data_IF_489747703764
#
_entry.id   IF_489747703764
#
_cell.length_a   1.000
_cell.length_b   1.000
_cell.length_c   1.000
_cell.angle_alpha   90.00
_cell.angle_beta   90.00
_cell.angle_gamma   90.00
#
_symmetry.space_group_name_H-M   'P 1'
#
loop_
_entity.id
_entity.type
_entity.pdbx_description
1 polymer ?
2 non-polymer ?
3 non-polymer ?
4 water ?
#
# COMPACT_ATOMS: atom_id res chain seq x y z
N UNK A 2 13.67 5.40 32.03
CA UNK A 2 13.73 6.79 31.52
C UNK A 2 14.08 6.80 30.03
N UNK A 3 13.06 7.03 29.20
CA UNK A 3 13.26 7.16 27.78
C UNK A 3 13.19 8.66 27.43
N UNK A 4 14.16 9.12 26.63
CA UNK A 4 14.15 10.47 26.12
C UNK A 4 13.37 10.43 24.83
N UNK A 5 12.26 11.14 24.82
CA UNK A 5 11.37 11.07 23.67
C UNK A 5 11.55 12.27 22.73
N UNK A 6 10.98 12.16 21.53
CA UNK A 6 11.13 13.20 20.53
C UNK A 6 10.37 14.46 20.93
N UNK A 7 11.07 15.61 21.14
CA UNK A 7 10.40 16.86 21.57
C UNK A 7 9.30 17.30 20.60
N UNK A 8 9.43 16.93 19.33
CA UNK A 8 8.42 17.25 18.31
C UNK A 8 7.22 16.34 18.37
N UNK A 9 7.38 15.22 19.05
CA UNK A 9 6.29 14.25 19.18
C UNK A 9 6.16 13.28 18.01
N UNK A 10 4.99 12.63 17.97
CA UNK A 10 4.77 11.42 17.17
C UNK A 10 3.50 11.49 16.32
N UNK A 11 3.50 10.70 15.25
CA UNK A 11 2.29 10.35 14.49
C UNK A 11 2.10 8.82 14.56
N UNK A 12 0.87 8.40 14.86
CA UNK A 12 0.48 6.99 14.77
C UNK A 12 -0.87 6.95 14.03
N UNK A 13 -1.13 5.89 13.28
CA UNK A 13 -2.37 5.84 12.49
C UNK A 13 -2.77 4.39 12.26
N UNK A 14 -4.04 4.20 11.94
CA UNK A 14 -4.53 2.92 11.43
C UNK A 14 -4.51 2.96 9.90
N UNK A 15 -3.90 1.94 9.28
CA UNK A 15 -3.98 1.79 7.83
C UNK A 15 -5.32 1.11 7.50
N UNK A 16 -6.38 1.85 7.76
CA UNK A 16 -7.69 1.31 7.93
C UNK A 16 -8.49 1.24 6.64
N UNK A 17 -7.87 1.59 5.53
CA UNK A 17 -8.57 1.60 4.23
C UNK A 17 -7.99 0.56 3.30
N UNK A 18 -8.79 -0.44 2.96
CA UNK A 18 -8.44 -1.30 1.84
C UNK A 18 -7.49 -2.41 2.23
N UNK A 19 -7.17 -3.23 1.25
CA UNK A 19 -6.21 -4.29 1.41
C UNK A 19 -4.78 -3.75 1.31
N UNK A 20 -3.78 -4.64 1.29
CA UNK A 20 -2.39 -4.21 1.44
C UNK A 20 -1.98 -3.18 0.38
N UNK A 21 -2.48 -3.35 -0.84
CA UNK A 21 -2.18 -2.38 -1.89
C UNK A 21 -2.50 -0.93 -1.48
N UNK A 22 -3.72 -0.72 -1.00
CA UNK A 22 -4.21 0.59 -0.57
C UNK A 22 -3.41 1.05 0.66
N UNK A 23 -3.08 0.11 1.53
CA UNK A 23 -2.40 0.42 2.78
C UNK A 23 -1.00 0.92 2.48
N UNK A 24 -0.29 0.26 1.58
CA UNK A 24 1.05 0.75 1.21
C UNK A 24 0.90 2.06 0.46
N UNK A 25 -0.11 2.16 -0.41
CA UNK A 25 -0.30 3.41 -1.16
C UNK A 25 -0.43 4.66 -0.28
N UNK A 26 -1.22 4.56 0.77
CA UNK A 26 -1.35 5.69 1.69
C UNK A 26 -0.12 5.80 2.59
N UNK A 27 0.50 4.67 2.93
CA UNK A 27 1.67 4.71 3.80
C UNK A 27 2.80 5.56 3.21
N UNK A 28 2.98 5.48 1.88
CA UNK A 28 3.94 6.36 1.20
C UNK A 28 3.66 7.84 1.48
N UNK A 29 2.38 8.22 1.38
CA UNK A 29 1.93 9.57 1.74
C UNK A 29 2.13 9.94 3.21
N UNK A 30 1.91 8.98 4.09
CA UNK A 30 2.06 9.23 5.52
C UNK A 30 3.52 9.48 5.90
N UNK A 31 4.45 8.77 5.25
CA UNK A 31 5.89 8.98 5.41
C UNK A 31 6.21 10.44 5.05
N UNK A 32 5.75 10.88 3.89
CA UNK A 32 5.97 12.29 3.46
C UNK A 32 5.40 13.29 4.47
N UNK A 33 4.20 13.01 4.95
CA UNK A 33 3.52 13.87 5.92
C UNK A 33 4.28 13.93 7.23
N UNK A 34 4.75 12.78 7.71
CA UNK A 34 5.53 12.77 8.96
C UNK A 34 6.83 13.56 8.77
N UNK A 35 7.45 13.41 7.60
CA UNK A 35 8.69 14.06 7.32
C UNK A 35 8.48 15.58 7.33
N UNK A 36 7.36 15.99 6.73
CA UNK A 36 7.05 17.41 6.56
C UNK A 36 6.73 18.09 7.88
N UNK A 37 6.02 17.40 8.76
CA UNK A 37 5.73 17.86 10.11
C UNK A 37 6.91 17.73 11.09
N UNK A 38 7.89 16.89 10.73
CA UNK A 38 9.10 16.63 11.53
C UNK A 38 8.74 15.97 12.87
N UNK A 39 7.76 15.08 12.81
CA UNK A 39 7.42 14.23 13.94
C UNK A 39 7.84 12.81 13.61
N UNK A 40 8.22 12.05 14.61
CA UNK A 40 8.56 10.63 14.46
C UNK A 40 7.33 9.83 14.06
N UNK A 41 7.48 8.97 13.05
CA UNK A 41 6.35 8.19 12.56
C UNK A 41 6.40 6.85 13.27
N UNK A 42 5.31 6.48 13.94
CA UNK A 42 5.14 5.10 14.43
C UNK A 42 4.73 4.21 13.26
N UNK A 43 5.56 3.21 12.99
CA UNK A 43 5.35 2.37 11.85
C UNK A 43 4.13 1.53 12.14
N UNK A 44 3.24 1.37 11.14
CA UNK A 44 1.95 0.73 11.45
C UNK A 44 2.05 -0.78 11.54
N UNK A 45 1.03 -1.38 12.15
CA UNK A 45 0.77 -2.79 11.89
C UNK A 45 -0.08 -2.83 10.65
N UNK A 46 0.28 -3.64 9.65
CA UNK A 46 -0.55 -3.78 8.46
C UNK A 46 -1.69 -4.70 8.80
N UNK A 47 -2.75 -4.63 8.01
CA UNK A 47 -3.96 -5.34 8.32
C UNK A 47 -4.28 -6.36 7.23
N UNK A 48 -4.68 -7.55 7.66
CA UNK A 48 -5.04 -8.62 6.75
C UNK A 48 -6.37 -9.23 7.19
N UNK A 49 -7.18 -9.63 6.21
CA UNK A 49 -8.55 -10.12 6.49
C UNK A 49 -8.67 -11.63 6.33
N UNK A 50 -8.77 -12.31 7.48
CA UNK A 50 -8.89 -13.75 7.52
C UNK A 50 -10.32 -14.14 7.93
N UNK A 54 -9.58 -10.60 12.03
CA UNK A 54 -8.62 -9.61 11.54
C UNK A 54 -7.24 -9.90 12.12
N UNK A 55 -6.21 -9.78 11.26
CA UNK A 55 -4.82 -10.03 11.65
C UNK A 55 -3.99 -8.76 11.50
N UNK A 56 -3.24 -8.42 12.55
CA UNK A 56 -2.29 -7.32 12.49
C UNK A 56 -0.88 -7.88 12.26
N UNK A 57 -0.21 -7.30 11.27
CA UNK A 57 1.10 -7.77 10.88
C UNK A 57 2.10 -6.66 11.16
N UNK A 58 3.11 -6.91 12.02
CA UNK A 58 4.08 -5.83 12.30
C UNK A 58 4.79 -5.37 11.04
N UNK A 59 4.97 -4.05 10.89
CA UNK A 59 5.74 -3.50 9.78
C UNK A 59 7.03 -4.28 9.50
N UNK A 60 7.80 -4.48 10.57
CA UNK A 60 9.12 -5.11 10.50
C UNK A 60 9.09 -6.59 10.10
N UNK A 61 7.93 -7.21 10.12
CA UNK A 61 7.86 -8.58 9.59
C UNK A 61 7.85 -8.55 8.06
N UNK A 62 7.48 -7.40 7.49
CA UNK A 62 7.36 -7.28 6.06
C UNK A 62 8.45 -6.48 5.40
N UNK A 63 8.85 -5.39 6.06
CA UNK A 63 9.84 -4.49 5.50
C UNK A 63 10.91 -4.21 6.53
N UNK A 64 12.03 -3.64 6.08
CA UNK A 64 13.21 -3.38 6.94
C UNK A 64 13.14 -1.99 7.56
N UNK A 65 13.29 -1.93 8.88
CA UNK A 65 13.15 -0.67 9.60
C UNK A 65 14.32 0.22 9.26
N UNK A 66 15.51 -0.39 9.20
CA UNK A 66 16.73 0.31 8.82
C UNK A 66 16.56 1.07 7.52
N UNK A 67 15.97 0.41 6.52
CA UNK A 67 15.76 1.03 5.22
C UNK A 67 14.75 2.20 5.26
N UNK A 68 13.60 2.01 5.90
CA UNK A 68 12.62 3.10 5.93
C UNK A 68 13.16 4.33 6.72
N UNK A 69 13.94 4.05 7.75
CA UNK A 69 14.57 5.10 8.54
C UNK A 69 15.48 6.03 7.72
N UNK A 70 15.90 5.57 6.54
CA UNK A 70 16.72 6.41 5.65
C UNK A 70 15.89 7.51 4.93
N UNK A 71 14.56 7.39 4.99
CA UNK A 71 13.69 8.46 4.54
C UNK A 71 13.37 9.46 5.65
N UNK A 72 12.92 8.96 6.79
CA UNK A 72 12.47 9.85 7.89
C UNK A 72 12.53 9.14 9.24
N UNK A 73 12.50 9.91 10.33
CA UNK A 73 12.55 9.31 11.66
C UNK A 73 11.32 8.41 11.96
N UNK A 74 11.59 7.19 12.41
CA UNK A 74 10.54 6.20 12.66
C UNK A 74 10.80 5.45 13.97
N UNK A 75 9.74 4.92 14.55
CA UNK A 75 9.90 3.90 15.60
C UNK A 75 8.94 2.77 15.26
N UNK A 76 9.27 1.55 15.65
CA UNK A 76 8.27 0.48 15.49
C UNK A 76 7.11 0.66 16.47
N UNK A 77 5.99 -0.01 16.20
CA UNK A 77 4.84 -0.03 17.10
C UNK A 77 5.29 -0.63 18.43
N UNK A 78 6.14 -1.65 18.37
CA UNK A 78 6.69 -2.24 19.60
C UNK A 78 7.46 -1.27 20.49
N UNK A 79 8.37 -0.49 19.89
CA UNK A 79 9.05 0.58 20.60
C UNK A 79 8.05 1.61 21.14
N UNK A 80 7.10 2.01 20.31
CA UNK A 80 6.16 3.04 20.70
C UNK A 80 5.34 2.62 21.93
N UNK A 81 4.80 1.41 21.91
CA UNK A 81 3.96 0.95 23.03
C UNK A 81 4.78 0.74 24.29
N UNK A 82 5.98 0.16 24.15
CA UNK A 82 6.73 -0.18 25.37
C UNK A 82 7.59 0.96 25.92
N UNK A 83 8.14 1.78 25.03
CA UNK A 83 9.15 2.77 25.43
C UNK A 83 8.63 4.19 25.46
N UNK A 84 7.65 4.48 24.60
CA UNK A 84 7.27 5.87 24.33
C UNK A 84 5.95 6.23 24.99
N UNK A 85 4.93 5.43 24.69
CA UNK A 85 3.59 5.59 25.26
C UNK A 85 3.54 5.77 26.78
N UNK A 86 4.30 4.93 27.55
CA UNK A 86 4.20 5.11 29.00
C UNK A 86 4.66 6.48 29.52
N UNK A 87 5.60 7.14 28.86
CA UNK A 87 6.07 8.43 29.38
C UNK A 87 5.46 9.66 28.74
N UNK A 88 4.93 9.56 27.52
CA UNK A 88 4.37 10.77 26.91
C UNK A 88 2.91 10.66 26.44
N UNK A 89 2.32 9.47 26.49
CA UNK A 89 0.95 9.33 26.00
C UNK A 89 0.08 8.52 26.95
N UNK A 90 -0.12 9.05 28.17
CA UNK A 90 -0.92 8.34 29.15
C UNK A 90 -2.39 8.21 28.69
N UNK A 91 -3.12 7.20 29.19
CA UNK A 91 -4.53 7.00 28.77
C UNK A 91 -5.41 8.25 28.75
N UNK A 92 -5.20 9.20 29.68
CA UNK A 92 -6.03 10.42 29.76
C UNK A 92 -5.82 11.42 28.63
N UNK A 93 -4.79 11.20 27.82
CA UNK A 93 -4.40 12.15 26.79
C UNK A 93 -4.56 11.56 25.39
N UNK A 94 -5.13 10.36 25.32
CA UNK A 94 -5.27 9.66 24.05
C UNK A 94 -6.46 10.12 23.22
N UNK A 95 -6.17 11.06 22.33
CA UNK A 95 -7.16 11.68 21.44
C UNK A 95 -7.01 11.20 20.01
N UNK A 96 -8.15 10.94 19.35
CA UNK A 96 -8.13 10.60 17.95
C UNK A 96 -8.34 11.81 17.04
N UNK A 97 -7.82 11.71 15.82
CA UNK A 97 -7.76 12.86 14.89
C UNK A 97 -8.43 12.46 13.59
N UNK A 98 -9.42 13.25 13.15
CA UNK A 98 -10.11 13.00 11.88
C UNK A 98 -10.56 14.35 11.31
N UNK A 99 -11.19 14.33 10.14
CA UNK A 99 -11.51 15.61 9.46
C UNK A 99 -12.59 16.43 10.20
N UNK A 100 -13.62 15.74 10.67
CA UNK A 100 -14.85 16.35 11.12
C UNK A 100 -15.62 15.36 12.00
N UNK A 101 -16.50 15.85 12.91
CA UNK A 101 -17.32 14.85 13.61
C UNK A 101 -18.32 14.14 12.69
N UNK A 102 -18.54 12.85 12.96
CA UNK A 102 -19.47 12.07 12.16
C UNK A 102 -20.43 11.31 13.06
N UNK A 103 -21.54 10.92 12.44
CA UNK A 103 -22.55 10.07 13.07
C UNK A 103 -22.13 8.57 13.07
N UNK A 104 -22.09 7.97 14.26
CA UNK A 104 -21.87 6.51 14.37
C UNK A 104 -22.94 5.71 13.60
N UNK A 105 -22.52 4.66 12.93
CA UNK A 105 -23.47 3.72 12.32
C UNK A 105 -23.49 2.42 13.14
N UNK A 110 -23.31 6.63 21.01
CA UNK A 110 -22.05 7.38 20.82
C UNK A 110 -22.27 8.82 20.33
N UNK A 111 -21.62 9.78 20.98
CA UNK A 111 -21.67 11.20 20.61
C UNK A 111 -20.98 11.44 19.25
N UNK A 112 -21.32 12.55 18.54
CA UNK A 112 -20.58 12.83 17.28
C UNK A 112 -19.07 12.81 17.46
N UNK A 113 -18.38 12.17 16.52
CA UNK A 113 -16.94 12.04 16.67
C UNK A 113 -16.27 11.36 15.51
N UNK A 114 -15.04 10.93 15.75
CA UNK A 114 -14.26 10.20 14.75
C UNK A 114 -14.64 8.75 14.61
N UNK A 115 -15.17 8.18 15.71
CA UNK A 115 -15.51 6.75 15.80
C UNK A 115 -14.40 5.86 15.30
N UNK A 116 -13.20 6.18 15.81
CA UNK A 116 -11.97 5.48 15.46
C UNK A 116 -12.04 3.96 15.64
N UNK A 117 -12.87 3.52 16.57
CA UNK A 117 -12.91 2.09 16.91
C UNK A 117 -14.25 1.41 16.55
N UNK A 118 -15.02 2.08 15.72
CA UNK A 118 -16.30 1.51 15.29
C UNK A 118 -16.10 0.56 14.13
N UNK A 119 -16.55 -0.68 14.29
CA UNK A 119 -16.40 -1.68 13.28
C UNK A 119 -15.03 -2.32 13.18
N UNK A 120 -14.84 -3.02 12.08
CA UNK A 120 -13.65 -3.81 11.80
C UNK A 120 -13.05 -3.25 10.54
N UNK A 121 -11.71 -3.10 10.46
CA UNK A 121 -10.66 -3.45 11.44
C UNK A 121 -10.31 -2.33 12.43
N UNK A 122 -11.06 -1.23 12.37
CA UNK A 122 -10.87 -0.08 13.26
C UNK A 122 -10.69 -0.45 14.75
N UNK A 123 -11.71 -1.07 15.34
CA UNK A 123 -11.62 -1.49 16.74
C UNK A 123 -10.45 -2.45 17.00
N UNK A 124 -10.37 -3.58 16.25
CA UNK A 124 -9.26 -4.51 16.50
C UNK A 124 -7.87 -3.89 16.40
N UNK A 125 -7.70 -2.93 15.48
CA UNK A 125 -6.39 -2.31 15.32
C UNK A 125 -5.98 -1.65 16.61
N UNK A 126 -6.81 -0.75 17.14
CA UNK A 126 -6.44 -0.02 18.36
C UNK A 126 -6.41 -0.90 19.62
N UNK A 127 -7.28 -1.91 19.65
CA UNK A 127 -7.30 -2.88 20.74
C UNK A 127 -6.04 -3.74 20.81
N UNK A 128 -5.44 -3.99 19.64
CA UNK A 128 -4.15 -4.69 19.54
C UNK A 128 -3.03 -4.04 20.37
N UNK A 129 -3.08 -2.71 20.50
CA UNK A 129 -2.08 -1.96 21.27
C UNK A 129 -2.65 -1.32 22.53
N UNK A 130 -3.80 -1.83 22.97
CA UNK A 130 -4.49 -1.37 24.19
C UNK A 130 -4.78 0.15 24.25
N UNK A 131 -5.29 0.70 23.14
CA UNK A 131 -5.58 2.14 23.06
C UNK A 131 -7.08 2.37 23.00
N UNK A 132 -7.57 3.19 23.92
CA UNK A 132 -8.93 3.72 23.86
C UNK A 132 -8.81 5.24 23.82
N UNK A 133 -9.69 5.90 23.06
CA UNK A 133 -9.64 7.34 22.93
C UNK A 133 -10.60 8.01 23.88
N UNK A 134 -10.18 9.11 24.44
CA UNK A 134 -10.99 9.82 25.40
C UNK A 134 -11.47 11.16 24.87
N UNK A 135 -11.33 11.37 23.55
CA UNK A 135 -11.74 12.63 22.95
C UNK A 135 -11.27 12.65 21.53
N UNK A 136 -11.84 13.55 20.74
CA UNK A 136 -11.48 13.66 19.34
C UNK A 136 -11.01 15.08 19.07
N UNK A 137 -10.11 15.21 18.09
CA UNK A 137 -9.70 16.49 17.54
C UNK A 137 -9.89 16.46 16.03
N UNK A 138 -10.17 17.61 15.46
CA UNK A 138 -10.46 17.68 14.04
C UNK A 138 -9.48 18.56 13.30
N UNK A 139 -9.23 18.21 12.03
CA UNK A 139 -8.23 18.96 11.28
C UNK A 139 -8.75 19.56 9.98
N UNK A 140 -10.06 19.41 9.74
CA UNK A 140 -10.67 19.94 8.53
C UNK A 140 -10.42 21.43 8.30
N UNK A 141 -10.22 22.23 9.35
CA UNK A 141 -9.99 23.68 9.17
C UNK A 141 -8.54 24.06 8.80
N UNK A 142 -7.65 23.08 8.85
CA UNK A 142 -6.31 23.28 8.31
C UNK A 142 -6.41 23.12 6.79
N UNK A 143 -5.98 24.12 6.01
CA UNK A 143 -6.27 24.03 4.59
C UNK A 143 -5.66 22.78 3.95
N UNK A 144 -6.49 21.96 3.31
CA UNK A 144 -6.05 20.71 2.72
C UNK A 144 -5.95 19.54 3.71
N UNK A 145 -6.31 19.77 4.97
CA UNK A 145 -6.13 18.75 6.03
C UNK A 145 -4.68 18.26 6.15
N UNK A 146 -4.44 16.99 5.80
CA UNK A 146 -3.08 16.43 5.87
C UNK A 146 -2.27 16.61 4.58
N UNK A 147 -2.76 17.38 3.62
CA UNK A 147 -2.03 17.53 2.35
C UNK A 147 -0.69 18.25 2.48
N UNK A 148 -0.66 19.31 3.29
CA UNK A 148 0.54 20.16 3.46
C UNK A 148 0.90 20.78 2.13
N UNK A 149 -0.13 20.97 1.33
CA UNK A 149 -0.05 21.33 -0.06
C UNK A 149 -0.19 22.83 -0.19
N UNK A 150 -0.66 23.44 0.89
CA UNK A 150 -1.15 24.80 0.85
C UNK A 150 -0.42 25.69 1.83
N UNK A 151 -0.35 26.97 1.50
CA UNK A 151 0.46 27.92 2.23
C UNK A 151 -0.11 28.15 3.63
N UNK A 152 0.73 27.91 4.64
CA UNK A 152 0.30 28.06 6.03
C UNK A 152 -0.25 26.79 6.66
N UNK A 153 -0.44 25.75 5.85
CA UNK A 153 -0.98 24.45 6.33
C UNK A 153 -0.05 23.74 7.32
N UNK A 154 1.22 23.62 6.94
CA UNK A 154 2.24 23.04 7.81
C UNK A 154 2.26 23.77 9.16
N UNK A 155 2.29 25.09 9.12
CA UNK A 155 2.38 25.92 10.32
C UNK A 155 1.13 25.86 11.19
N UNK A 156 -0.03 25.71 10.55
CA UNK A 156 -1.28 25.55 11.27
C UNK A 156 -1.31 24.23 12.05
N UNK A 157 -0.75 23.17 11.48
CA UNK A 157 -0.58 21.93 12.23
C UNK A 157 0.25 22.17 13.50
N UNK A 158 1.38 22.86 13.35
CA UNK A 158 2.27 23.17 14.49
C UNK A 158 1.60 24.05 15.53
N UNK A 159 0.82 25.02 15.04
CA UNK A 159 0.11 25.99 15.84
C UNK A 159 -1.04 25.35 16.60
N UNK A 160 -1.81 24.53 15.89
CA UNK A 160 -3.03 24.01 16.44
C UNK A 160 -2.79 22.83 17.37
N UNK A 161 -1.80 22.01 17.04
CA UNK A 161 -1.52 20.80 17.82
C UNK A 161 -0.07 20.75 18.28
N UNK A 162 0.31 21.64 19.22
CA UNK A 162 1.71 21.66 19.68
C UNK A 162 2.07 20.39 20.44
N UNK A 163 3.34 19.98 20.34
CA UNK A 163 3.84 18.73 20.89
C UNK A 163 3.68 18.59 22.41
N UNK A 164 3.76 19.71 23.13
CA UNK A 164 3.58 19.67 24.60
C UNK A 164 2.21 19.12 24.96
N UNK A 165 1.15 19.76 24.44
CA UNK A 165 -0.21 19.30 24.71
C UNK A 165 -0.55 18.08 23.87
N UNK A 166 0.00 18.02 22.65
CA UNK A 166 -0.32 16.92 21.72
C UNK A 166 0.90 16.12 21.25
N UNK A 167 1.50 15.32 22.16
CA UNK A 167 2.72 14.61 21.78
C UNK A 167 2.44 13.51 20.77
N UNK A 168 1.18 13.08 20.66
CA UNK A 168 0.85 12.05 19.68
C UNK A 168 -0.37 12.49 18.88
N UNK A 169 -0.19 12.55 17.56
CA UNK A 169 -1.27 12.72 16.62
C UNK A 169 -1.66 11.31 16.20
N UNK A 170 -2.80 10.81 16.70
CA UNK A 170 -3.32 9.46 16.40
C UNK A 170 -4.49 9.56 15.43
N UNK A 171 -4.27 9.03 14.24
CA UNK A 171 -5.20 9.20 13.15
C UNK A 171 -6.09 7.98 12.96
N UNK A 172 -7.39 8.26 12.86
CA UNK A 172 -8.41 7.23 12.63
C UNK A 172 -8.17 6.47 11.32
N UNK A 173 -7.69 7.20 10.32
CA UNK A 173 -7.41 6.65 9.03
C UNK A 173 -6.07 7.23 8.56
N UNK A 174 -5.42 6.59 7.59
CA UNK A 174 -4.13 7.08 7.17
C UNK A 174 -4.22 8.54 6.72
N UNK A 175 -3.37 9.42 7.29
CA UNK A 175 -3.37 10.84 6.89
C UNK A 175 -2.57 11.05 5.57
N UNK A 176 -3.15 10.61 4.45
CA UNK A 176 -2.51 10.59 3.16
C UNK A 176 -3.52 10.51 2.03
N UNK A 177 -3.22 11.14 0.90
CA UNK A 177 -4.05 10.96 -0.31
C UNK A 177 -4.27 9.50 -0.74
N UNK A 178 -5.47 9.24 -1.23
CA UNK A 178 -5.73 7.99 -1.93
C UNK A 178 -6.57 8.32 -3.15
N UNK A 179 -6.12 7.90 -4.34
CA UNK A 179 -4.84 7.20 -4.56
C UNK A 179 -3.64 8.13 -4.41
N UNK A 180 -2.44 7.56 -4.26
CA UNK A 180 -1.24 8.31 -3.94
C UNK A 180 -0.92 9.31 -5.08
N UNK A 181 -0.28 10.42 -4.69
CA UNK A 181 0.19 11.41 -5.66
C UNK A 181 1.50 10.96 -6.27
N UNK A 182 1.72 11.34 -7.53
CA UNK A 182 2.96 10.97 -8.25
C UNK A 182 4.23 11.28 -7.47
N UNK A 183 4.22 12.42 -6.77
CA UNK A 183 5.34 12.86 -5.93
C UNK A 183 5.74 11.89 -4.79
N UNK A 184 4.85 11.00 -4.40
CA UNK A 184 5.27 10.05 -3.33
C UNK A 184 5.73 8.68 -3.84
N UNK A 185 5.58 8.41 -5.14
CA UNK A 185 5.86 7.05 -5.64
C UNK A 185 7.29 6.56 -5.34
N UNK A 186 8.24 7.47 -5.48
CA UNK A 186 9.68 7.19 -5.31
C UNK A 186 10.05 6.81 -3.88
N UNK A 187 9.19 7.20 -2.92
CA UNK A 187 9.38 6.79 -1.53
C UNK A 187 9.38 5.27 -1.38
N UNK A 188 8.77 4.57 -2.33
CA UNK A 188 8.79 3.09 -2.35
C UNK A 188 10.21 2.50 -2.31
N UNK A 189 11.23 3.26 -2.72
CA UNK A 189 12.60 2.76 -2.68
C UNK A 189 13.07 2.50 -1.23
N UNK A 190 12.33 3.07 -0.27
CA UNK A 190 12.68 2.91 1.14
C UNK A 190 11.89 1.80 1.79
N UNK A 191 11.07 1.11 0.98
CA UNK A 191 10.42 -0.13 1.42
C UNK A 191 11.17 -1.32 0.80
N UNK A 192 11.99 -1.94 1.65
CA UNK A 192 12.82 -3.08 1.28
C UNK A 192 12.29 -4.28 2.02
N UNK A 193 11.98 -5.34 1.29
CA UNK A 193 11.39 -6.53 1.95
C UNK A 193 12.29 -7.08 3.05
N UNK A 194 11.66 -7.64 4.08
CA UNK A 194 12.39 -8.20 5.23
C UNK A 194 13.22 -9.37 4.75
N UNK A 195 14.19 -9.79 5.57
CA UNK A 195 15.02 -10.93 5.20
C UNK A 195 14.16 -12.18 5.01
N UNK A 196 13.13 -12.36 5.85
CA UNK A 196 12.29 -13.55 5.77
C UNK A 196 11.57 -13.58 4.43
N UNK A 197 11.04 -12.42 4.01
CA UNK A 197 10.28 -12.39 2.75
C UNK A 197 11.20 -12.64 1.56
N UNK A 198 12.34 -11.98 1.55
CA UNK A 198 13.33 -12.14 0.47
C UNK A 198 13.90 -13.56 0.35
N UNK A 199 14.17 -14.20 1.49
CA UNK A 199 14.56 -15.62 1.51
C UNK A 199 13.51 -16.50 0.85
N UNK A 200 12.25 -16.30 1.25
CA UNK A 200 11.13 -17.07 0.70
C UNK A 200 11.00 -16.83 -0.80
N UNK A 201 11.08 -15.56 -1.22
CA UNK A 201 11.03 -15.19 -2.64
C UNK A 201 12.10 -15.97 -3.45
N UNK A 202 13.32 -15.96 -2.94
CA UNK A 202 14.46 -16.62 -3.59
C UNK A 202 14.30 -18.14 -3.69
N UNK A 203 13.87 -18.74 -2.58
CA UNK A 203 13.59 -20.17 -2.53
C UNK A 203 12.59 -20.59 -3.58
N UNK A 204 11.45 -19.91 -3.63
CA UNK A 204 10.43 -20.20 -4.64
C UNK A 204 10.97 -20.06 -6.06
N UNK A 205 11.73 -19.00 -6.33
CA UNK A 205 12.27 -18.74 -7.66
C UNK A 205 13.22 -19.86 -8.08
N UNK A 206 14.16 -20.19 -7.20
CA UNK A 206 15.11 -21.28 -7.51
C UNK A 206 14.42 -22.64 -7.68
N UNK A 207 13.36 -22.88 -6.92
CA UNK A 207 12.61 -24.14 -6.98
C UNK A 207 11.68 -24.32 -8.20
N UNK A 208 11.08 -23.22 -8.67
CA UNK A 208 9.99 -23.29 -9.66
C UNK A 208 10.11 -22.43 -10.92
N UNK A 209 11.04 -21.47 -10.92
CA UNK A 209 11.04 -20.41 -11.95
C UNK A 209 12.35 -20.26 -12.74
N UNK A 210 12.55 -21.13 -13.73
CA UNK A 210 13.67 -21.03 -14.66
C UNK A 210 13.79 -19.63 -15.26
N UNK A 211 15.00 -19.06 -15.23
CA UNK A 211 15.24 -17.70 -15.73
C UNK A 211 15.58 -17.62 -17.22
N UNK A 212 15.11 -16.56 -17.90
CA UNK A 212 14.30 -15.43 -17.38
C UNK A 212 12.81 -15.74 -17.19
N UNK A 213 12.20 -15.16 -16.16
CA UNK A 213 10.78 -15.37 -15.95
C UNK A 213 9.96 -14.09 -16.08
N UNK A 214 8.73 -14.27 -16.56
CA UNK A 214 7.72 -13.21 -16.59
C UNK A 214 6.80 -13.40 -15.37
N UNK A 215 6.61 -12.34 -14.59
CA UNK A 215 5.61 -12.38 -13.51
C UNK A 215 4.38 -11.57 -13.91
N UNK A 216 3.20 -12.12 -13.65
CA UNK A 216 1.95 -11.45 -14.00
C UNK A 216 1.05 -11.28 -12.78
N UNK A 217 0.40 -10.13 -12.70
CA UNK A 217 -0.64 -9.93 -11.70
C UNK A 217 -2.01 -9.96 -12.36
N UNK A 218 -2.86 -10.85 -11.88
CA UNK A 218 -4.21 -10.96 -12.41
C UNK A 218 -5.24 -10.56 -11.36
N UNK A 219 -6.16 -9.69 -11.76
CA UNK A 219 -7.21 -9.23 -10.88
C UNK A 219 -8.54 -9.57 -11.55
N UNK A 220 -9.40 -10.34 -10.86
CA UNK A 220 -10.60 -10.87 -11.51
C UNK A 220 -11.78 -11.33 -10.63
N UNK A 221 -11.73 -11.09 -9.32
CA UNK A 221 -12.88 -11.40 -8.46
C UNK A 221 -14.06 -10.48 -8.78
N UNK A 222 -15.26 -10.91 -8.42
CA UNK A 222 -16.51 -10.20 -8.75
C UNK A 222 -16.52 -8.72 -8.35
N UNK A 223 -16.04 -8.43 -7.15
CA UNK A 223 -15.93 -7.06 -6.66
C UNK A 223 -15.13 -6.16 -7.62
N UNK A 224 -14.02 -6.70 -8.12
CA UNK A 224 -13.16 -6.01 -9.09
C UNK A 224 -13.86 -5.74 -10.42
N UNK A 225 -14.49 -6.79 -10.97
CA UNK A 225 -15.20 -6.67 -12.24
C UNK A 225 -16.25 -5.55 -12.16
N UNK A 226 -16.93 -5.46 -11.02
CA UNK A 226 -17.94 -4.42 -10.79
C UNK A 226 -17.37 -3.00 -10.89
N UNK A 227 -16.22 -2.75 -10.27
CA UNK A 227 -15.60 -1.42 -10.36
C UNK A 227 -15.18 -1.06 -11.79
N UNK A 228 -14.66 -2.04 -12.53
CA UNK A 228 -14.19 -1.82 -13.89
C UNK A 228 -15.33 -1.44 -14.86
N UNK A 229 -16.47 -2.10 -14.72
CA UNK A 229 -17.62 -1.81 -15.60
C UNK A 229 -18.29 -0.45 -15.37
N UNK A 230 -17.76 0.34 -14.44
CA UNK A 230 -18.25 1.71 -14.17
C UNK A 230 -17.47 2.82 -14.88
N UNK A 231 -16.32 2.47 -15.47
CA UNK A 231 -15.42 3.43 -16.10
C UNK A 231 -16.11 4.34 -17.14
N UNK A 232 -15.86 5.64 -17.04
CA UNK A 232 -16.38 6.64 -17.96
C UNK A 232 -15.24 7.18 -18.84
N UNK A 233 -15.16 6.66 -20.06
CA UNK A 233 -14.09 7.04 -21.01
C UNK A 233 -14.20 8.48 -21.53
N UNK A 234 -15.37 9.09 -21.38
CA UNK A 234 -15.58 10.47 -21.83
C UNK A 234 -15.05 11.49 -20.82
N UNK A 235 -15.12 11.17 -19.54
CA UNK A 235 -14.56 12.01 -18.47
C UNK A 235 -13.13 11.57 -18.12
N UNK A 236 -12.87 10.27 -18.27
CA UNK A 236 -11.51 9.73 -18.24
C UNK A 236 -10.70 10.15 -16.99
N UNK A 237 -11.33 10.10 -15.82
CA UNK A 237 -10.63 10.45 -14.58
C UNK A 237 -9.86 9.24 -14.04
N UNK A 238 -8.83 9.48 -13.19
CA UNK A 238 -8.10 8.38 -12.53
C UNK A 238 -9.01 7.41 -11.76
N UNK A 239 -8.64 6.13 -11.78
CA UNK A 239 -9.29 5.14 -10.94
C UNK A 239 -8.19 4.36 -10.25
N UNK A 240 -8.19 4.40 -8.93
CA UNK A 240 -7.15 3.75 -8.12
C UNK A 240 -5.75 4.09 -8.65
N UNK A 241 -5.00 3.09 -9.10
CA UNK A 241 -3.60 3.28 -9.49
C UNK A 241 -3.37 3.61 -10.98
N UNK A 242 -4.44 3.94 -11.69
CA UNK A 242 -4.39 4.04 -13.15
C UNK A 242 -3.36 5.03 -13.70
N UNK A 243 -2.98 6.02 -12.87
CA UNK A 243 -1.99 6.98 -13.31
C UNK A 243 -0.59 6.37 -13.50
N UNK A 244 -0.36 5.17 -12.97
CA UNK A 244 0.92 4.50 -13.12
C UNK A 244 1.24 4.16 -14.58
N UNK A 245 0.21 3.97 -15.40
CA UNK A 245 0.41 3.67 -16.82
C UNK A 245 -0.06 4.79 -17.75
N UNK A 246 -0.99 5.61 -17.26
CA UNK A 246 -1.59 6.65 -18.09
C UNK A 246 -1.09 8.06 -17.82
N UNK A 247 -0.18 8.20 -16.84
CA UNK A 247 0.33 9.52 -16.45
C UNK A 247 -0.61 10.26 -15.53
N UNK A 248 -0.11 11.31 -14.89
CA UNK A 248 -0.91 12.15 -14.00
C UNK A 248 -2.11 12.69 -14.77
N UNK A 249 -3.30 12.48 -14.21
CA UNK A 249 -4.55 12.96 -14.83
C UNK A 249 -4.78 12.41 -16.22
N UNK A 250 -4.07 11.33 -16.57
CA UNK A 250 -4.32 10.55 -17.79
C UNK A 250 -3.96 11.27 -19.08
N UNK A 251 -2.94 12.12 -18.98
CA UNK A 251 -2.48 12.89 -20.14
C UNK A 251 -1.94 12.02 -21.28
N UNK A 252 -1.76 10.72 -21.02
CA UNK A 252 -1.19 9.79 -21.99
C UNK A 252 -2.20 9.00 -22.84
N UNK A 253 -3.42 8.86 -22.33
CA UNK A 253 -4.46 8.11 -23.03
C UNK A 253 -5.76 7.95 -22.25
N UNK A 254 -6.58 6.99 -22.67
CA UNK A 254 -7.88 6.73 -22.07
C UNK A 254 -7.88 5.41 -21.30
N UNK A 255 -8.31 5.46 -20.05
CA UNK A 255 -8.50 4.26 -19.25
C UNK A 255 -9.72 3.49 -19.77
N UNK A 256 -9.50 2.25 -20.22
CA UNK A 256 -10.56 1.44 -20.81
C UNK A 256 -10.85 0.21 -19.94
N UNK A 257 -12.00 -0.41 -20.15
CA UNK A 257 -12.34 -1.66 -19.47
C UNK A 257 -11.39 -2.81 -19.83
N UNK A 258 -10.75 -2.71 -21.00
CA UNK A 258 -9.71 -3.66 -21.43
C UNK A 258 -8.49 -3.60 -20.51
N UNK A 259 -8.14 -2.38 -20.10
CA UNK A 259 -7.05 -2.14 -19.17
C UNK A 259 -7.44 -2.59 -17.75
N UNK A 260 -8.65 -2.24 -17.33
CA UNK A 260 -9.12 -2.54 -15.97
C UNK A 260 -9.38 -4.04 -15.78
N UNK A 261 -10.07 -4.64 -16.74
CA UNK A 261 -10.43 -6.04 -16.66
C UNK A 261 -10.15 -6.69 -18.01
N UNK A 262 -8.88 -7.07 -18.27
CA UNK A 262 -8.59 -7.78 -19.52
C UNK A 262 -9.30 -9.11 -19.57
N UNK A 263 -9.83 -9.47 -20.73
CA UNK A 263 -10.47 -10.76 -20.94
C UNK A 263 -9.45 -11.89 -20.90
N UNK A 264 -9.95 -13.12 -20.71
CA UNK A 264 -9.08 -14.30 -20.67
C UNK A 264 -8.22 -14.38 -21.93
N UNK A 265 -8.85 -14.15 -23.09
CA UNK A 265 -8.14 -14.15 -24.38
C UNK A 265 -7.03 -13.09 -24.42
N UNK A 266 -7.35 -11.88 -23.95
CA UNK A 266 -6.42 -10.74 -23.93
C UNK A 266 -5.24 -11.04 -23.02
N UNK A 267 -5.51 -11.63 -21.86
CA UNK A 267 -4.45 -12.05 -20.94
C UNK A 267 -3.53 -13.06 -21.61
N UNK A 268 -4.11 -14.10 -22.21
CA UNK A 268 -3.34 -15.23 -22.75
C UNK A 268 -2.47 -14.79 -23.94
N UNK A 269 -3.06 -14.00 -24.83
CA UNK A 269 -2.31 -13.42 -25.96
C UNK A 269 -1.13 -12.59 -25.48
N UNK A 270 -1.37 -11.74 -24.49
CA UNK A 270 -0.34 -10.80 -24.02
C UNK A 270 0.78 -11.50 -23.25
N UNK A 271 0.45 -12.58 -22.54
CA UNK A 271 1.44 -13.41 -21.86
C UNK A 271 2.33 -14.16 -22.87
N UNK A 272 1.69 -14.76 -23.86
CA UNK A 272 2.40 -15.46 -24.94
C UNK A 272 3.38 -14.48 -25.63
N UNK A 273 2.87 -13.29 -25.95
CA UNK A 273 3.68 -12.20 -26.50
C UNK A 273 4.90 -11.83 -25.63
N UNK A 274 4.69 -11.60 -24.33
CA UNK A 274 5.77 -11.20 -23.43
C UNK A 274 6.81 -12.32 -23.21
N UNK A 275 6.33 -13.56 -23.16
CA UNK A 275 7.21 -14.72 -23.06
C UNK A 275 8.12 -14.77 -24.29
N UNK A 276 7.52 -14.54 -25.47
CA UNK A 276 8.25 -14.52 -26.73
C UNK A 276 9.31 -13.43 -26.70
N UNK A 277 8.91 -12.23 -26.25
CA UNK A 277 9.77 -11.04 -26.27
C UNK A 277 11.11 -11.20 -25.54
N UNK A 278 11.11 -11.93 -24.43
CA UNK A 278 12.33 -12.09 -23.63
C UNK A 278 12.89 -13.52 -23.60
N UNK A 279 12.30 -14.40 -24.41
CA UNK A 279 12.63 -15.83 -24.40
C UNK A 279 12.51 -16.44 -23.01
N UNK A 280 11.36 -16.19 -22.37
CA UNK A 280 11.10 -16.61 -21.00
C UNK A 280 11.05 -18.12 -20.85
N UNK A 281 11.49 -18.61 -19.69
CA UNK A 281 11.59 -20.05 -19.43
C UNK A 281 10.60 -20.51 -18.36
N UNK A 282 9.86 -19.56 -17.80
CA UNK A 282 8.79 -19.85 -16.85
C UNK A 282 7.90 -18.62 -16.68
N UNK A 283 6.69 -18.83 -16.17
CA UNK A 283 5.79 -17.75 -15.84
C UNK A 283 5.36 -17.87 -14.38
N UNK A 284 5.28 -16.72 -13.72
CA UNK A 284 4.77 -16.65 -12.35
C UNK A 284 3.47 -15.89 -12.32
N UNK A 285 2.47 -16.44 -11.63
CA UNK A 285 1.16 -15.79 -11.55
C UNK A 285 0.82 -15.51 -10.08
N UNK A 286 0.37 -14.28 -9.83
CA UNK A 286 -0.25 -13.92 -8.57
C UNK A 286 -1.63 -13.34 -8.86
N UNK A 287 -2.60 -13.77 -8.07
CA UNK A 287 -3.98 -13.39 -8.29
C UNK A 287 -4.76 -13.32 -6.99
N UNK A 288 -5.83 -12.54 -7.03
CA UNK A 288 -6.81 -12.46 -5.97
C UNK A 288 -7.81 -13.63 -6.03
N UNK A 289 -7.80 -14.36 -7.14
CA UNK A 289 -8.81 -15.39 -7.35
C UNK A 289 -8.32 -16.41 -8.38
N UNK A 290 -8.60 -16.14 -9.65
CA UNK A 290 -8.29 -17.10 -10.72
C UNK A 290 -6.87 -16.82 -11.23
N UNK A 291 -5.98 -17.78 -11.03
CA UNK A 291 -4.59 -17.67 -11.49
C UNK A 291 -4.42 -18.16 -12.94
N UNK A 292 -5.48 -18.73 -13.51
CA UNK A 292 -5.49 -19.24 -14.89
C UNK A 292 -4.29 -20.15 -15.23
N UNK A 293 -3.82 -20.93 -14.26
CA UNK A 293 -2.64 -21.78 -14.49
C UNK A 293 -2.87 -22.78 -15.64
N UNK A 294 -4.04 -23.43 -15.64
CA UNK A 294 -4.35 -24.45 -16.64
C UNK A 294 -4.47 -23.84 -18.04
N UNK A 295 -5.09 -22.67 -18.12
CA UNK A 295 -5.26 -21.96 -19.40
C UNK A 295 -3.95 -21.40 -19.93
N UNK A 296 -3.12 -20.89 -19.02
CA UNK A 296 -1.83 -20.33 -19.41
C UNK A 296 -0.88 -21.45 -19.87
N UNK A 297 -0.85 -22.55 -19.12
CA UNK A 297 -0.05 -23.73 -19.50
C UNK A 297 -0.46 -24.30 -20.86
N UNK A 298 -1.75 -24.26 -21.15
CA UNK A 298 -2.26 -24.69 -22.45
C UNK A 298 -1.74 -23.76 -23.56
N UNK A 299 -1.69 -22.47 -23.27
CA UNK A 299 -1.21 -21.46 -24.21
C UNK A 299 0.30 -21.51 -24.42
N UNK A 300 1.05 -21.84 -23.37
CA UNK A 300 2.51 -21.87 -23.45
C UNK A 300 3.08 -23.24 -23.79
N UNK A 301 2.19 -24.21 -24.02
CA UNK A 301 2.58 -25.56 -24.43
C UNK A 301 3.60 -25.59 -25.59
N UNK A 302 3.44 -24.72 -26.62
CA UNK A 302 4.40 -24.75 -27.74
C UNK A 302 5.80 -24.21 -27.39
N UNK A 303 5.89 -23.37 -26.34
CA UNK A 303 7.18 -22.86 -25.86
C UNK A 303 7.87 -23.82 -24.89
N UNK A 304 7.18 -24.91 -24.54
CA UNK A 304 7.64 -25.88 -23.54
C UNK A 304 8.01 -25.24 -22.20
N UNK A 305 7.24 -24.23 -21.83
CA UNK A 305 7.38 -23.62 -20.50
C UNK A 305 6.05 -23.62 -19.77
N UNK A 306 6.11 -23.46 -18.45
CA UNK A 306 4.92 -23.52 -17.61
C UNK A 306 4.76 -22.29 -16.73
N UNK A 307 3.53 -22.09 -16.27
CA UNK A 307 3.19 -21.08 -15.27
C UNK A 307 3.10 -21.71 -13.89
N UNK A 308 3.56 -20.98 -12.88
CA UNK A 308 3.63 -21.44 -11.50
C UNK A 308 3.04 -20.38 -10.57
N UNK A 309 2.39 -20.87 -9.52
CA UNK A 309 1.82 -19.99 -8.49
C UNK A 309 2.26 -20.49 -7.12
N UNK A 310 2.01 -19.69 -6.08
CA UNK A 310 2.25 -20.11 -4.71
C UNK A 310 0.99 -20.72 -4.12
N UNK A 311 1.16 -21.73 -3.28
CA UNK A 311 0.04 -22.47 -2.69
C UNK A 311 0.26 -22.71 -1.18
N UNK A 312 -0.52 -22.02 -0.32
CA UNK A 312 -1.44 -20.91 -0.60
C UNK A 312 -0.68 -19.70 -1.11
N UNK A 313 -1.39 -18.78 -1.74
CA UNK A 313 -0.79 -17.61 -2.41
C UNK A 313 -0.48 -16.48 -1.42
N UNK A 314 0.75 -16.51 -0.89
CA UNK A 314 1.31 -15.54 0.06
C UNK A 314 1.45 -14.15 -0.61
N UNK A 315 0.54 -13.24 -0.28
CA UNK A 315 0.52 -11.87 -0.83
C UNK A 315 1.90 -11.19 -0.86
N UNK A 316 2.59 -11.24 0.28
CA UNK A 316 3.83 -10.47 0.46
C UNK A 316 4.98 -11.11 -0.30
N UNK A 317 5.11 -12.44 -0.17
CA UNK A 317 6.14 -13.17 -0.90
C UNK A 317 5.86 -13.09 -2.41
N UNK A 318 4.60 -13.02 -2.79
CA UNK A 318 4.30 -12.91 -4.24
C UNK A 318 4.73 -11.55 -4.78
N UNK A 319 4.47 -10.47 -4.02
CA UNK A 319 4.97 -9.14 -4.41
C UNK A 319 6.48 -9.10 -4.55
N UNK A 320 7.18 -9.72 -3.59
CA UNK A 320 8.63 -9.80 -3.62
C UNK A 320 9.11 -10.58 -4.85
N UNK A 321 8.45 -11.70 -5.17
CA UNK A 321 8.80 -12.50 -6.38
C UNK A 321 8.59 -11.66 -7.64
N UNK A 322 7.47 -10.98 -7.71
CA UNK A 322 7.16 -10.16 -8.89
C UNK A 322 8.17 -9.01 -9.06
N UNK A 323 8.58 -8.43 -7.93
CA UNK A 323 9.65 -7.44 -7.89
C UNK A 323 10.96 -7.91 -8.49
N UNK A 324 11.24 -9.22 -8.35
CA UNK A 324 12.52 -9.81 -8.79
C UNK A 324 12.47 -10.36 -10.23
N UNK A 325 11.29 -10.32 -10.82
CA UNK A 325 11.08 -10.93 -12.13
C UNK A 325 11.92 -10.28 -13.21
N UNK A 326 12.18 -11.02 -14.28
CA UNK A 326 12.87 -10.44 -15.41
C UNK A 326 11.98 -9.46 -16.16
N UNK A 327 10.68 -9.76 -16.19
CA UNK A 327 9.66 -8.87 -16.75
C UNK A 327 8.39 -9.01 -15.93
N UNK A 328 7.82 -7.87 -15.54
CA UNK A 328 6.54 -7.82 -14.86
C UNK A 328 5.42 -7.33 -15.77
N UNK A 329 4.30 -8.05 -15.78
CA UNK A 329 3.09 -7.58 -16.46
C UNK A 329 1.96 -7.45 -15.44
N UNK A 330 1.56 -6.22 -15.17
CA UNK A 330 0.60 -5.94 -14.13
C UNK A 330 -0.73 -5.42 -14.64
N UNK A 331 -1.62 -5.20 -13.69
CA UNK A 331 -2.88 -4.55 -13.95
C UNK A 331 -2.72 -3.10 -13.54
N UNK A 332 -2.85 -2.22 -14.52
CA UNK A 332 -2.64 -0.78 -14.33
C UNK A 332 -3.52 -0.12 -13.26
N UNK A 333 -4.74 -0.61 -13.10
CA UNK A 333 -5.67 -0.02 -12.12
C UNK A 333 -5.34 -0.45 -10.69
N UNK A 334 -4.72 -1.61 -10.55
CA UNK A 334 -4.49 -2.19 -9.23
C UNK A 334 -3.35 -1.55 -8.42
N UNK A 335 -3.65 -1.14 -7.18
CA UNK A 335 -2.61 -0.59 -6.29
C UNK A 335 -1.60 -1.67 -5.88
N UNK A 336 -2.03 -2.93 -5.86
CA UNK A 336 -1.14 -4.06 -5.62
C UNK A 336 -0.10 -4.14 -6.74
N UNK A 337 -0.56 -4.03 -7.99
CA UNK A 337 0.40 -3.92 -9.11
C UNK A 337 1.30 -2.70 -9.00
N UNK A 338 0.76 -1.62 -8.42
CA UNK A 338 1.50 -0.37 -8.27
C UNK A 338 2.68 -0.53 -7.31
N UNK A 339 2.52 -1.37 -6.28
CA UNK A 339 3.66 -1.69 -5.39
C UNK A 339 4.82 -2.25 -6.23
N UNK A 340 4.49 -3.21 -7.09
CA UNK A 340 5.49 -3.83 -7.97
C UNK A 340 6.13 -2.80 -8.88
N UNK A 341 5.30 -2.02 -9.58
CA UNK A 341 5.80 -1.03 -10.52
C UNK A 341 6.79 -0.11 -9.84
N UNK A 342 6.44 0.39 -8.66
CA UNK A 342 7.28 1.34 -7.94
C UNK A 342 8.57 0.69 -7.44
N UNK A 343 8.47 -0.56 -7.00
CA UNK A 343 9.67 -1.27 -6.55
C UNK A 343 10.62 -1.43 -7.73
N UNK A 344 10.09 -1.90 -8.86
CA UNK A 344 10.92 -2.12 -10.06
C UNK A 344 11.51 -0.82 -10.59
N UNK A 345 10.76 0.27 -10.48
CA UNK A 345 11.24 1.59 -10.90
C UNK A 345 12.38 2.17 -10.04
N UNK A 346 12.33 1.93 -8.73
CA UNK A 346 13.09 2.70 -7.73
C UNK A 346 13.95 1.89 -6.75
N UNK A 347 13.51 0.69 -6.41
CA UNK A 347 14.17 -0.07 -5.32
C UNK A 347 15.58 -0.57 -5.65
N UNK A 351 16.19 0.80 -13.38
CA UNK A 351 14.75 0.54 -13.45
C UNK A 351 14.50 -0.79 -14.15
N UNK A 352 13.84 -1.70 -13.45
CA UNK A 352 13.53 -3.02 -14.01
C UNK A 352 12.30 -2.95 -14.89
N UNK A 353 12.32 -3.65 -16.04
CA UNK A 353 11.22 -3.56 -17.02
C UNK A 353 9.84 -3.99 -16.50
N UNK A 354 8.83 -3.18 -16.78
CA UNK A 354 7.45 -3.51 -16.42
C UNK A 354 6.52 -3.18 -17.59
N UNK A 355 5.37 -3.84 -17.63
CA UNK A 355 4.35 -3.61 -18.64
C UNK A 355 2.97 -3.83 -17.99
N UNK A 356 1.92 -3.35 -18.64
CA UNK A 356 0.56 -3.56 -18.17
C UNK A 356 -0.33 -4.13 -19.26
N UNK A 357 -1.29 -4.95 -18.85
CA UNK A 357 -2.29 -5.48 -19.76
C UNK A 357 -3.09 -4.36 -20.42
N UNK A 358 -3.27 -4.50 -21.73
CA UNK A 358 -4.07 -3.57 -22.52
C UNK A 358 -3.41 -2.25 -22.89
N UNK A 359 -2.13 -2.10 -22.57
CA UNK A 359 -1.39 -0.89 -22.93
C UNK A 359 -0.01 -1.23 -23.46
#
# INVERSE_FOLDING_TARGET
>A
EAEATDPNGYIVFCPCMGRFGNQVDQFLGVLAFAKALDRTLVLPNFIEFKHPETKMIPFEFLFQVGTVAKYTRVVTMQEFTKKIMPTVWPPEKRKAFCWTPRQAIYDKSAEPGCHSKEGNPFGPYWDQIDVSFVGDEYFGDIPGGFDLNQMGSRKKWLEKFPSEEYPVLAFSSAPAPFPSKGKVWSIQKYLRWSSRITEQAKKFISANLAKPFVAVHLRNDADWVRVCEHIDTTTNRPLFASEQCLGEGHHLGTLTKEICSPSKQQILEQIVEKVGSIGAKSVFVASDKDHMIDEINEALKPYEIEAHRQEPDDMYTSLAIMGRADLFVGNCVSTFSHIVKRERDHAGQSPRPSAFFGIRAV
#
